data_IF_540670056120
#
_entry.id   IF_540670056120
#
_cell.length_a   1.000
_cell.length_b   1.000
_cell.length_c   1.000
_cell.angle_alpha   90.00
_cell.angle_beta   90.00
_cell.angle_gamma   90.00
#
_symmetry.space_group_name_H-M   'P 1'
#
loop_
_entity.id
_entity.type
_entity.pdbx_description
1 polymer ?
#
# COMPACT_ATOMS: atom_id res chain seq x y z
N UNK A 1 7.92 13.05 -7.22
CA UNK A 1 7.28 14.58 -6.68
C UNK A 1 8.39 14.82 -5.71
N UNK A 2 8.66 16.27 -5.76
CA UNK A 2 9.50 17.12 -5.09
C UNK A 2 8.86 17.09 -3.80
N UNK A 3 9.82 17.47 -2.90
CA UNK A 3 8.95 17.21 -1.56
C UNK A 3 8.23 18.47 -1.13
N UNK A 4 7.85 19.77 -2.10
CA UNK A 4 6.95 20.39 -1.91
C UNK A 4 5.39 19.96 -2.55
N UNK A 5 5.36 19.60 -3.96
CA UNK A 5 4.78 18.71 -4.08
C UNK A 5 4.11 17.38 -3.20
N UNK A 6 5.03 16.76 -2.84
CA UNK A 6 4.47 15.46 -1.58
C UNK A 6 3.49 16.24 -0.70
N UNK A 7 4.07 17.31 0.10
CA UNK A 7 3.67 18.08 1.17
C UNK A 7 1.92 18.94 0.48
N UNK A 8 2.01 19.00 -0.42
CA UNK A 8 0.92 19.76 -0.82
C UNK A 8 -0.36 18.61 -1.28
N UNK A 9 0.19 17.64 -1.74
CA UNK A 9 -0.50 16.08 -1.77
C UNK A 9 -1.24 15.79 -0.15
N UNK A 10 -0.36 15.56 0.73
CA UNK A 10 -1.01 15.59 2.07
C UNK A 10 -1.64 16.01 2.49
N UNK A 11 -2.00 17.42 2.22
CA UNK A 11 -2.54 18.86 2.75
C UNK A 11 -3.86 18.84 1.92
N UNK A 12 -4.17 18.53 0.94
CA UNK A 12 -5.05 17.92 -0.24
C UNK A 12 -5.98 16.93 0.85
N UNK A 13 -5.79 16.07 0.94
CA UNK A 13 -5.92 14.98 1.17
C UNK A 13 -6.33 15.09 2.52
N UNK A 14 -5.68 15.68 3.76
CA UNK A 14 -6.20 15.82 4.68
C UNK A 14 -7.09 16.84 4.93
N UNK A 15 -7.51 17.91 4.10
CA UNK A 15 -8.09 18.99 4.17
C UNK A 15 -9.86 18.04 3.15
N UNK A 16 -9.27 17.14 2.58
CA UNK A 16 -10.72 16.59 2.14
C UNK A 16 -11.55 15.16 2.45
N UNK A 17 -10.18 14.76 3.38
CA UNK A 17 -10.96 14.13 4.39
C UNK A 17 -11.65 14.38 5.94
N UNK A 18 -11.20 15.62 6.39
CA UNK A 18 -11.58 16.72 7.44
C UNK A 18 -11.77 15.08 8.75
N UNK A 19 -10.65 14.69 8.96
CA UNK A 19 -10.64 13.77 10.38
C UNK A 19 -11.49 12.57 10.08
N UNK A 20 -12.53 12.24 8.89
CA UNK A 20 -13.32 10.99 8.51
C UNK A 20 -12.62 9.46 8.88
N UNK A 21 -11.39 9.58 8.23
CA UNK A 21 -10.61 8.07 8.29
C UNK A 21 -9.30 8.96 8.78
N UNK A 22 -8.71 7.57 9.58
CA UNK A 22 -7.45 8.00 10.22
C UNK A 22 -6.56 8.22 8.62
N UNK A 23 -5.61 8.34 8.62
CA UNK A 23 -4.84 8.53 7.43
C UNK A 23 -3.10 8.17 8.00
N UNK A 24 -2.68 7.69 7.35
CA UNK A 24 -1.74 7.06 7.25
C UNK A 24 -0.71 7.61 6.37
N UNK A 25 0.41 8.70 6.34
CA UNK A 25 1.24 9.67 5.19
C UNK A 25 2.77 8.69 4.79
N UNK A 26 2.66 8.32 3.63
CA UNK A 26 4.46 7.64 3.46
C UNK A 26 5.07 9.38 2.88
N UNK A 27 5.80 9.13 3.87
CA UNK A 27 7.14 10.02 3.58
C UNK A 27 8.27 9.79 4.07
N UNK A 28 8.95 8.36 3.42
CA UNK A 28 9.83 7.67 2.80
C UNK A 28 10.49 8.69 1.60
N UNK A 29 12.01 8.74 1.68
CA UNK A 29 12.83 9.36 1.66
C UNK A 29 14.31 8.60 1.22
N UNK A 30 14.92 9.48 -0.02
CA UNK A 30 16.41 8.50 0.26
C UNK A 30 17.02 8.78 1.24
N UNK A 31 17.10 10.20 2.11
CA UNK A 31 18.05 10.46 3.34
C UNK A 31 17.03 10.73 4.68
N UNK A 32 17.67 10.30 5.69
CA UNK A 32 16.96 10.63 6.90
C UNK A 32 16.65 11.83 7.02
N UNK A 33 17.20 12.40 6.75
CA UNK A 33 16.74 14.04 7.29
C UNK A 33 15.39 14.74 6.28
N UNK A 34 15.53 14.33 4.82
CA UNK A 34 14.12 14.77 4.12
C UNK A 34 13.43 13.53 4.76
N UNK A 35 13.33 12.48 4.94
CA UNK A 35 11.86 11.50 5.53
C UNK A 35 11.70 12.04 7.05
N UNK A 36 12.52 12.88 7.77
CA UNK A 36 11.83 13.42 8.78
C UNK A 36 11.58 14.56 8.77
N UNK A 37 11.49 15.58 7.74
CA UNK A 37 11.05 16.66 7.63
C UNK A 37 9.50 16.32 6.97
N UNK A 38 9.34 15.55 6.31
CA UNK A 38 8.33 14.90 6.03
C UNK A 38 7.12 14.64 6.96
N UNK A 39 8.13 13.92 7.77
CA UNK A 39 7.22 13.05 8.95
C UNK A 39 6.80 13.99 10.07
N UNK A 40 7.23 14.85 10.57
CA UNK A 40 6.58 16.72 10.92
C UNK A 40 5.79 16.78 10.41
N UNK A 41 6.22 17.34 8.84
CA UNK A 41 4.88 17.87 8.46
C UNK A 41 3.67 17.09 8.39
N UNK A 42 3.63 15.82 8.35
CA UNK A 42 2.31 14.92 8.13
C UNK A 42 2.01 14.71 9.14
N UNK A 43 2.72 14.80 10.73
CA UNK A 43 2.41 14.63 11.73
C UNK A 43 1.66 16.18 12.12
N UNK A 44 1.94 17.26 11.79
CA UNK A 44 1.23 18.86 11.80
C UNK A 44 0.34 18.64 11.51
N UNK A 45 -0.21 17.94 9.93
CA UNK A 45 -1.67 17.71 9.27
C UNK A 45 -2.43 17.23 10.29
N UNK A 46 -2.02 15.90 11.07
CA UNK A 46 -2.87 15.32 12.30
C UNK A 46 -2.74 13.59 11.29
N UNK A 47 -1.95 13.39 10.92
CA UNK A 47 -1.46 11.72 10.38
C UNK A 47 -1.85 10.92 11.41
N UNK A 48 -2.53 9.66 11.48
CA UNK A 48 -2.53 8.86 12.54
C UNK A 48 -1.45 8.37 12.58
N UNK A 49 -0.86 7.97 11.27
CA UNK A 49 0.66 7.00 11.33
C UNK A 49 1.93 8.00 10.56
N UNK A 50 2.80 7.61 10.34
CA UNK A 50 3.52 7.82 8.86
C UNK A 50 4.30 6.45 8.27
N UNK A 51 4.39 6.42 7.26
CA UNK A 51 5.17 4.69 6.97
C UNK A 51 6.36 5.49 5.93
N UNK A 52 7.66 4.74 6.59
CA UNK A 52 8.79 5.11 5.13
C UNK A 52 9.27 3.44 4.68
N UNK A 53 9.47 3.67 3.55
CA UNK A 53 10.39 2.42 2.87
C UNK A 53 11.97 3.06 3.48
N UNK A 54 12.45 1.92 3.61
CA UNK A 54 13.62 1.84 3.57
C UNK A 54 14.09 2.90 2.83
N UNK A 55 15.75 3.68 2.75
CA UNK A 55 16.40 4.45 1.82
C UNK A 55 16.73 3.76 0.76
N UNK A 56 16.21 4.57 -0.99
CA UNK A 56 16.70 3.73 -2.02
C UNK A 56 17.52 4.46 -2.66
N UNK A 57 17.83 3.75 -4.18
CA UNK A 57 18.98 4.24 -5.04
C UNK A 57 20.02 3.64 -4.92
N UNK A 58 20.61 4.14 -3.57
CA UNK A 58 22.08 3.02 -3.24
C UNK A 58 21.43 2.48 -2.09
N UNK A 59 21.61 0.88 -2.43
CA UNK A 59 20.58 -0.05 -1.85
C UNK A 59 21.43 -1.42 -2.18
N UNK A 60 20.82 -2.27 -0.75
CA UNK A 60 20.84 -3.20 -0.46
C UNK A 60 22.77 -3.39 0.52
N UNK A 61 23.05 -4.71 0.88
CA UNK A 61 23.85 -4.49 1.74
C UNK A 61 25.12 -3.97 1.86
N UNK A 62 25.93 -3.97 0.39
CA UNK A 62 26.99 -3.23 0.41
C UNK A 62 26.82 -1.66 0.06
N UNK A 63 25.64 -0.99 0.06
CA UNK A 63 25.29 0.34 0.56
C UNK A 63 25.03 0.80 1.84
N UNK A 64 24.41 -0.10 2.11
CA UNK A 64 24.06 0.09 4.25
C UNK A 64 23.90 -1.05 5.08
N UNK A 65 24.40 -1.23 6.04
CA UNK A 65 24.44 -2.09 7.21
C UNK A 65 23.27 -2.23 7.59
N UNK A 66 23.10 -3.22 8.71
CA UNK A 66 21.30 -3.52 9.71
C UNK A 66 21.42 -1.88 10.47
N UNK A 67 22.22 -2.21 11.14
CA UNK A 67 22.84 -0.98 12.36
C UNK A 67 22.21 0.46 11.53
N UNK A 68 22.69 0.67 10.39
CA UNK A 68 22.27 2.35 9.82
C UNK A 68 20.39 2.36 9.31
N UNK A 69 20.36 1.02 8.77
CA UNK A 69 18.64 0.85 9.05
C UNK A 69 18.21 1.09 10.23
N UNK A 70 18.62 0.19 11.07
CA UNK A 70 18.10 0.82 12.65
C UNK A 70 18.13 1.89 13.18
N UNK A 71 19.18 2.92 13.05
CA UNK A 71 19.55 4.05 13.37
C UNK A 71 18.39 4.86 12.76
N UNK A 72 18.31 4.74 10.74
CA UNK A 72 17.21 5.68 10.63
C UNK A 72 16.13 5.50 10.97
N UNK A 73 15.33 4.79 11.40
CA UNK A 73 14.42 4.16 11.62
C UNK A 73 13.32 4.64 12.85
N UNK A 74 14.57 4.34 13.75
CA UNK A 74 15.00 5.62 15.20
C UNK A 74 15.13 6.97 15.17
N UNK A 75 15.32 7.05 14.29
CA UNK A 75 15.57 8.84 13.90
C UNK A 75 14.66 9.05 13.49
N UNK A 76 13.85 8.42 13.25
CA UNK A 76 12.43 8.73 12.38
C UNK A 76 11.38 8.92 13.78
N UNK A 77 11.20 7.35 14.24
CA UNK A 77 10.01 7.56 15.58
C UNK A 77 10.44 8.29 16.50
N UNK A 78 11.75 8.98 16.25
CA UNK A 78 11.95 9.51 17.60
C UNK A 78 11.10 11.11 17.17
N UNK A 79 11.45 11.40 16.46
CA UNK A 79 11.12 12.70 15.44
C UNK A 79 9.75 13.00 15.46
N UNK A 80 9.19 12.28 16.20
CA UNK A 80 7.45 12.67 15.86
C UNK A 80 6.68 11.52 17.07
N UNK A 81 5.37 12.00 17.24
CA UNK A 81 4.84 11.37 18.36
C UNK A 81 4.09 10.12 17.81
N UNK A 82 3.78 10.43 16.50
CA UNK A 82 2.58 9.03 15.98
C UNK A 82 3.28 8.30 15.70
N UNK A 83 2.36 7.14 14.98
CA UNK A 83 3.23 5.90 15.22
C UNK A 83 4.25 5.96 14.27
N UNK A 84 5.21 5.46 13.91
CA UNK A 84 6.37 4.85 12.33
C UNK A 84 5.91 3.71 12.23
N UNK A 85 5.72 3.08 10.50
CA UNK A 85 5.47 2.33 10.20
C UNK A 85 6.48 1.84 9.16
N UNK A 86 6.93 0.93 9.23
CA UNK A 86 7.80 0.39 7.92
C UNK A 86 7.40 -0.14 7.02
N UNK A 87 7.64 0.26 5.49
CA UNK A 87 7.50 -0.12 4.10
C UNK A 87 8.24 -0.84 3.70
N UNK A 88 8.12 -2.47 3.65
CA UNK A 88 8.93 -3.08 3.00
C UNK A 88 8.33 -3.45 1.15
N UNK A 89 9.57 -3.02 0.75
CA UNK A 89 9.44 -3.20 -1.04
C UNK A 89 10.37 -3.41 -1.39
N UNK A 90 11.17 -4.81 -1.65
CA UNK A 90 12.52 -5.09 -2.47
C UNK A 90 12.54 -4.40 -3.71
N UNK A 91 11.52 -4.73 -4.44
CA UNK A 91 10.96 -4.70 -5.90
C UNK A 91 11.53 -2.99 -6.20
N UNK A 92 11.22 -1.68 -5.80
CA UNK A 92 11.14 -0.44 -5.30
C UNK A 92 12.31 0.18 -4.71
N UNK A 93 12.79 -0.67 -3.88
CA UNK A 93 13.54 -0.20 -2.75
C UNK A 93 15.20 -0.78 -2.64
N UNK A 94 15.12 -1.64 -3.09
CA UNK A 94 16.64 -2.60 -3.68
C UNK A 94 16.79 -3.11 -1.94
N UNK A 95 16.41 -2.96 -1.52
CA UNK A 95 16.51 -3.63 0.18
C UNK A 95 15.37 -4.87 0.65
N UNK A 96 15.65 -5.79 0.86
CA UNK A 96 15.17 -6.83 1.41
C UNK A 96 15.40 -6.61 3.14
N UNK A 97 14.04 -6.55 3.73
CA UNK A 97 14.30 -6.58 4.71
C UNK A 97 13.94 -8.23 5.74
N UNK A 98 15.02 -8.80 6.61
CA UNK A 98 14.63 -9.84 7.51
C UNK A 98 13.79 -9.92 8.44
N UNK A 99 13.30 -11.10 8.69
CA UNK A 99 12.46 -11.00 10.13
C UNK A 99 13.15 -10.38 11.16
N UNK A 100 14.35 -10.80 11.51
CA UNK A 100 15.19 -10.16 12.55
C UNK A 100 15.53 -8.96 12.61
N UNK A 101 15.68 -8.44 11.73
CA UNK A 101 15.62 -6.62 11.36
C UNK A 101 14.53 -6.02 11.82
N UNK A 102 13.01 -6.84 11.28
CA UNK A 102 12.43 -6.44 11.72
C UNK A 102 12.18 -6.42 13.36
N UNK A 103 12.16 -7.23 13.96
CA UNK A 103 12.33 -7.38 15.21
C UNK A 103 13.17 -6.19 16.30
N UNK A 104 14.30 -5.95 15.35
CA UNK A 104 15.51 -4.85 15.76
C UNK A 104 14.08 -3.71 15.87
N UNK A 105 13.58 -3.52 14.46
CA UNK A 105 13.29 -2.12 14.30
C UNK A 105 12.09 -1.99 15.40
N UNK A 106 11.35 -2.66 15.21
CA UNK A 106 10.08 -2.62 16.51
C UNK A 106 10.78 -2.65 18.00
N UNK A 107 11.77 -3.29 18.51
CA UNK A 107 12.81 -3.05 19.74
C UNK A 107 12.95 -1.18 20.02
N UNK A 108 13.27 -0.56 18.55
CA UNK A 108 13.45 1.02 18.30
C UNK A 108 12.24 1.50 18.24
N UNK A 109 11.21 1.15 18.44
CA UNK A 109 9.85 2.12 17.84
C UNK A 109 9.25 2.49 16.35
N UNK A 110 9.45 1.27 15.88
CA UNK A 110 8.75 0.75 14.85
C UNK A 110 7.84 -0.14 15.27
N UNK A 111 6.35 0.44 14.74
CA UNK A 111 5.24 -0.21 15.28
C UNK A 111 4.13 -0.32 14.41
N UNK A 112 4.38 -0.35 13.35
CA UNK A 112 3.51 -1.27 12.09
C UNK A 112 4.33 -1.43 11.23
N UNK A 113 3.74 -2.63 9.92
CA UNK A 113 4.85 -2.38 8.59
C UNK A 113 3.35 -3.00 7.68
N UNK A 114 3.76 -2.38 6.39
CA UNK A 114 3.42 -2.35 4.69
C UNK A 114 4.26 -3.42 4.56
N UNK A 115 4.39 -4.86 4.46
CA UNK A 115 4.57 -5.82 3.34
C UNK A 115 4.31 -6.08 1.32
N UNK A 116 5.22 -5.57 0.64
CA UNK A 116 5.32 -5.46 -0.76
C UNK A 116 6.16 -6.69 -1.52
N UNK A 117 6.69 -7.64 -0.55
CA UNK A 117 7.86 -9.01 -0.79
C UNK A 117 6.92 -9.88 -1.95
N UNK A 118 5.65 -10.04 -1.88
CA UNK A 118 4.67 -10.61 -2.57
C UNK A 118 4.93 -12.37 -1.76
N UNK A 119 5.43 -12.55 -0.54
CA UNK A 119 5.90 -14.05 -0.36
C UNK A 119 5.28 -13.65 1.30
N UNK A 120 3.70 -14.84 0.85
CA UNK A 120 3.02 -15.44 2.13
C UNK A 120 3.97 -15.66 3.15
N UNK A 121 5.17 -16.44 3.38
CA UNK A 121 5.70 -17.06 4.34
C UNK A 121 6.39 -16.10 4.75
N UNK A 122 7.60 -14.86 4.24
CA UNK A 122 7.95 -14.33 4.88
C UNK A 122 7.09 -12.95 5.30
N UNK A 123 5.43 -13.18 4.86
CA UNK A 123 4.89 -12.00 5.34
C UNK A 123 4.37 -12.82 7.22
N UNK A 124 4.03 -14.15 6.88
CA UNK A 124 4.08 -14.49 8.32
C UNK A 124 5.50 -14.07 9.60
N UNK A 125 6.36 -14.90 8.69
CA UNK A 125 7.67 -14.97 9.31
C UNK A 125 7.84 -13.16 9.85
N UNK A 126 7.29 -12.22 9.37
CA UNK A 126 7.53 -10.72 9.56
C UNK A 126 6.62 -10.57 10.94
N UNK A 127 5.27 -11.25 10.73
CA UNK A 127 4.59 -11.02 11.67
C UNK A 127 4.86 -11.68 13.47
N UNK A 128 5.38 -13.04 13.11
CA UNK A 128 5.69 -14.16 14.25
C UNK A 128 6.73 -13.07 14.80
N UNK A 129 8.06 -12.54 14.23
CA UNK A 129 9.05 -11.84 14.95
C UNK A 129 8.74 -10.87 15.40
N UNK A 130 7.73 -9.49 14.92
CA UNK A 130 7.61 -8.31 15.70
C UNK A 130 6.48 -8.93 16.61
N UNK A 131 5.32 -9.68 16.68
CA UNK A 131 4.51 -9.51 17.59
C UNK A 131 5.39 -10.76 19.04
N UNK A 132 6.14 -11.53 18.57
CA UNK A 132 7.50 -12.04 20.07
C UNK A 132 7.50 -10.05 20.52
N UNK A 133 8.34 -9.12 19.79
CA UNK A 133 8.91 -8.08 20.40
C UNK A 133 8.07 -6.82 20.87
N UNK A 134 6.76 -6.75 20.28
CA UNK A 134 5.46 -6.14 20.66
C UNK A 134 4.20 -6.93 19.94
N UNK A 135 3.24 -7.24 20.97
CA UNK A 135 2.06 -8.11 20.50
C UNK A 135 1.06 -7.20 19.66
N UNK A 136 0.88 -5.89 20.04
CA UNK A 136 0.12 -4.83 19.19
C UNK A 136 0.96 -4.49 18.42
N UNK A 137 1.61 -4.76 17.39
CA UNK A 137 2.11 -5.20 16.18
C UNK A 137 1.43 -4.51 14.71
N UNK A 138 1.56 -3.84 13.86
CA UNK A 138 0.71 -3.64 13.23
C UNK A 138 0.93 -4.01 11.89
N UNK A 139 0.97 -5.48 11.47
CA UNK A 139 1.52 -5.92 10.51
C UNK A 139 0.39 -5.95 9.60
N UNK A 140 0.57 -5.66 8.31
CA UNK A 140 -0.09 -5.52 7.11
C UNK A 140 0.08 -6.17 5.60
N UNK A 141 -0.21 -6.75 4.64
CA UNK A 141 0.27 -7.19 3.38
C UNK A 141 -0.43 -5.59 2.95
N UNK A 142 0.94 -5.31 1.89
CA UNK A 142 0.87 -4.38 0.88
C UNK A 142 -0.08 -4.79 -0.49
N UNK A 143 -0.52 -6.11 -0.51
CA UNK A 143 -1.30 -6.61 -1.99
C UNK A 143 -2.09 -7.49 -1.37
N UNK A 144 -3.43 -7.25 -1.79
CA UNK A 144 -4.80 -7.94 -1.84
C UNK A 144 -5.03 -8.71 -2.17
N UNK A 145 -4.24 -9.07 -3.09
CA UNK A 145 -4.42 -10.99 -3.54
C UNK A 145 -3.80 -11.41 -2.61
N UNK A 146 -3.05 -11.34 -1.66
CA UNK A 146 -3.24 -12.45 -0.30
C UNK A 146 -3.66 -12.31 0.99
N UNK A 147 -5.04 -11.16 0.75
CA UNK A 147 -5.51 -10.71 1.85
C UNK A 147 -6.38 -12.02 2.75
N UNK A 148 -7.28 -12.73 1.90
CA UNK A 148 -7.53 -14.19 2.64
C UNK A 148 -6.62 -14.98 3.53
N UNK A 149 -5.79 -15.35 2.84
CA UNK A 149 -4.71 -16.14 3.62
C UNK A 149 -3.68 -15.21 4.63
N UNK A 150 -3.50 -13.97 4.47
CA UNK A 150 -2.72 -13.56 5.48
C UNK A 150 -3.96 -13.20 6.85
N UNK A 151 -5.15 -12.99 6.35
CA UNK A 151 -6.68 -12.68 7.42
C UNK A 151 -6.51 -13.91 8.36
N UNK A 152 -6.40 -15.17 7.77
CA UNK A 152 -5.79 -16.74 8.04
C UNK A 152 -5.47 -17.02 9.31
N UNK A 153 -4.43 -16.51 9.20
CA UNK A 153 -2.86 -16.48 10.20
C UNK A 153 -2.95 -15.22 11.09
N UNK A 154 -4.04 -14.44 10.91
CA UNK A 154 -4.43 -13.14 12.62
C UNK A 154 -3.66 -11.69 11.90
N UNK A 155 -3.52 -11.73 10.49
CA UNK A 155 -3.15 -11.10 9.59
C UNK A 155 -3.99 -10.03 9.25
N UNK A 156 -4.89 -8.73 9.75
CA UNK A 156 -5.92 -8.67 9.24
C UNK A 156 -6.26 -6.88 8.59
N UNK A 157 -4.88 -6.34 8.35
CA UNK A 157 -4.71 -5.04 7.74
C UNK A 157 -4.27 -5.13 6.15
N UNK A 158 -4.67 -4.53 5.49
CA UNK A 158 -4.23 -4.52 3.90
C UNK A 158 -4.52 -3.38 3.43
N UNK A 159 -3.28 -2.91 3.40
CA UNK A 159 -2.86 -1.77 1.92
C UNK A 159 -2.64 -1.85 0.75
N UNK A 160 -4.27 -1.27 -0.13
CA UNK A 160 -4.40 -2.27 -1.59
C UNK A 160 -4.51 -0.67 -2.38
N UNK A 161 -3.69 -1.28 -3.16
CA UNK A 161 -3.81 -0.43 -4.78
C UNK A 161 -5.70 -0.66 -5.29
N UNK A 162 -5.43 -1.76 -5.22
CA UNK A 162 -6.62 -2.13 -5.95
C UNK A 162 -8.19 -1.57 -5.40
N UNK A 163 -8.08 -0.95 -4.00
CA UNK A 163 -9.32 0.00 -2.94
C UNK A 163 -8.84 1.12 -4.12
N UNK A 164 -8.21 1.37 -4.76
CA UNK A 164 -8.19 3.14 -5.23
C UNK A 164 -9.31 3.11 -6.84
N UNK A 165 -9.51 2.03 -7.51
CA UNK A 165 -10.61 1.89 -8.59
C UNK A 165 -11.64 0.96 -8.01
N UNK A 166 -11.35 0.12 -7.16
CA UNK A 166 -12.58 -0.61 -6.96
C UNK A 166 -12.61 -0.90 -4.87
N UNK A 167 -12.80 -0.18 -4.50
CA UNK A 167 -13.15 -0.02 -3.53
C UNK A 167 -14.00 -0.79 -2.63
N UNK A 168 -15.49 -0.65 -3.13
CA UNK A 168 -16.22 -1.72 -2.61
C UNK A 168 -15.88 -3.43 -2.93
N UNK A 169 -14.87 -3.76 -3.84
CA UNK A 169 -14.48 -4.99 -4.15
C UNK A 169 -13.62 -5.36 -2.83
N UNK A 170 -12.73 -4.66 -2.28
CA UNK A 170 -11.59 -4.67 -1.45
C UNK A 170 -12.04 -4.95 -0.11
N UNK A 171 -13.81 -3.94 0.35
CA UNK A 171 -14.93 -3.87 1.22
C UNK A 171 -15.21 -4.95 1.28
N UNK A 172 -16.05 -5.24 -0.03
CA UNK A 172 -16.64 -7.06 0.19
C UNK A 172 -15.83 -7.79 0.78
N UNK A 173 -14.64 -7.97 0.01
CA UNK A 173 -13.71 -9.38 0.55
C UNK A 173 -13.43 -8.90 2.19
N UNK A 174 -12.81 -7.88 2.31
CA UNK A 174 -12.88 -7.99 4.36
C UNK A 174 -14.27 -8.28 4.82
N UNK A 175 -15.22 -7.79 4.57
CA UNK A 175 -16.60 -8.39 5.42
C UNK A 175 -16.56 -9.19 5.43
N UNK A 176 -16.36 -10.21 4.50
CA UNK A 176 -16.77 -11.52 3.93
C UNK A 176 -15.32 -12.34 5.19
N UNK A 177 -14.40 -11.69 5.10
CA UNK A 177 -13.08 -12.09 6.11
C UNK A 177 -13.92 -11.68 7.83
N UNK A 178 -14.13 -11.14 7.56
CA UNK A 178 -14.72 -10.31 9.29
C UNK A 178 -16.09 -11.57 9.57
N UNK A 179 -17.07 -11.79 8.48
CA UNK A 179 -18.09 -12.50 8.89
C UNK A 179 -17.64 -13.87 8.75
N UNK A 180 -16.52 -14.62 8.23
CA UNK A 180 -16.13 -16.11 8.49
C UNK A 180 -16.54 -16.62 7.44
N UNK A 181 -17.34 -15.84 6.12
CA UNK A 181 -17.71 -16.60 5.21
C UNK A 181 -16.36 -17.18 4.21
N UNK A 182 -16.14 -18.28 4.86
CA UNK A 182 -14.52 -18.52 3.91
C UNK A 182 -15.26 -18.74 2.35
N UNK A 183 -16.36 -19.17 2.05
CA UNK A 183 -16.65 -19.72 0.60
C UNK A 183 -16.50 -18.00 0.07
N UNK A 184 -17.70 -17.08 0.36
CA UNK A 184 -17.62 -15.99 -0.04
C UNK A 184 -15.78 -15.10 -0.36
N UNK A 185 -15.05 -15.25 0.84
CA UNK A 185 -13.76 -14.44 1.16
C UNK A 185 -12.77 -15.56 -0.59
N UNK A 186 -13.07 -16.46 -0.44
CA UNK A 186 -12.34 -17.50 -1.51
C UNK A 186 -12.79 -16.77 -2.94
N UNK A 187 -14.03 -17.07 -2.82
CA UNK A 187 -14.48 -16.01 -4.59
C UNK A 187 -14.84 -14.86 -4.41
N UNK A 188 -14.25 -13.87 -4.09
CA UNK A 188 -13.96 -12.28 -4.05
C UNK A 188 -11.81 -12.26 -4.21
N UNK A 189 -11.63 -13.47 -3.29
CA UNK A 189 -9.92 -13.14 -3.57
C UNK A 189 -9.50 -13.30 -4.95
N UNK A 190 -10.61 -14.29 -5.60
CA UNK A 190 -10.02 -15.19 -6.68
C UNK A 190 -10.61 -13.61 -7.65
N UNK A 191 -11.59 -12.87 -7.35
CA UNK A 191 -11.88 -11.91 -8.46
C UNK A 191 -11.13 -10.53 -8.48
N UNK A 192 -9.95 -10.75 -6.85
CA UNK A 192 -9.16 -9.46 -6.99
C UNK A 192 -7.87 -10.06 -7.60
N UNK A 193 -7.54 -11.29 -7.45
CA UNK A 193 -6.35 -11.62 -8.27
C UNK A 193 -6.78 -11.16 -9.84
N UNK A 194 -8.07 -11.75 -10.07
CA UNK A 194 -8.03 -11.57 -11.68
C UNK A 194 -8.14 -9.85 -12.14
N UNK A 195 -8.57 -9.18 -11.29
CA UNK A 195 -8.61 -7.60 -11.46
C UNK A 195 -7.06 -7.58 -11.10
N UNK A 196 -6.55 -7.47 -10.41
CA UNK A 196 -5.12 -7.35 -10.21
C UNK A 196 -3.78 -7.70 -11.76
N UNK A 197 -4.59 -8.87 -12.29
CA UNK A 197 -4.17 -8.99 -13.76
C UNK A 197 -4.47 -7.94 -14.89
N UNK A 198 -5.53 -7.55 -14.37
CA UNK A 198 -5.96 -6.59 -15.46
C UNK A 198 -5.69 -5.36 -15.30
N UNK A 199 -5.50 -5.06 -14.19
CA UNK A 199 -5.04 -3.56 -13.75
C UNK A 199 -3.20 -3.55 -14.24
N UNK A 200 -2.55 -4.65 -14.34
CA UNK A 200 -1.05 -4.78 -14.91
C UNK A 200 -0.87 -4.54 -16.16
N UNK A 201 -2.42 -4.51 -16.98
CA UNK A 201 -1.57 -4.42 -18.65
C UNK A 201 -1.22 -4.18 -19.19
N UNK A 202 -0.91 -2.59 -18.98
CA UNK A 202 0.33 -1.32 -19.38
C UNK A 202 1.48 -1.78 -18.47
N UNK A 203 1.39 -2.56 -17.82
CA UNK A 203 3.01 -2.70 -16.62
C UNK A 203 3.01 -2.06 -15.50
N UNK A 204 3.08 -0.74 -15.75
CA UNK A 204 3.15 0.01 -14.16
C UNK A 204 1.43 0.10 -14.12
N UNK A 205 1.17 -0.76 -12.57
CA UNK A 205 -0.16 -0.67 -12.29
C UNK A 205 -0.50 0.34 -11.51
N UNK A 206 -0.45 1.66 -11.32
CA UNK A 206 -0.78 3.22 -11.31
C UNK A 206 -1.75 3.58 -12.18
N UNK A 207 -0.69 3.19 -13.33
CA UNK A 207 -1.43 3.37 -14.54
C UNK A 207 -2.73 3.27 -14.93
N UNK A 208 -2.82 1.66 -14.72
CA UNK A 208 -3.85 0.89 -14.87
C UNK A 208 -5.20 1.12 -13.95
N UNK A 209 -4.42 1.84 -12.72
CA UNK A 209 -5.87 2.20 -11.70
C UNK A 209 -6.42 3.65 -12.25
N UNK A 210 -5.45 4.55 -12.90
CA UNK A 210 -6.07 5.38 -13.87
C UNK A 210 -6.69 5.71 -14.74
N UNK A 211 -6.67 4.25 -15.44
CA UNK A 211 -7.18 3.97 -16.86
C UNK A 211 -8.68 3.65 -16.26
N UNK A 212 -8.92 2.41 -15.14
CA UNK A 212 -9.74 2.11 -14.60
C UNK A 212 -10.77 3.52 -13.59
N UNK A 213 -10.29 4.26 -13.11
CA UNK A 213 -10.98 5.64 -12.56
C UNK A 213 -11.96 6.13 -13.94
N UNK A 214 -10.86 6.76 -14.88
CA UNK A 214 -11.76 7.10 -16.38
C UNK A 214 -12.33 6.40 -16.98
N UNK A 215 -12.57 4.98 -16.82
CA UNK A 215 -13.49 4.19 -17.34
C UNK A 215 -14.60 4.21 -16.36
N UNK A 216 -14.74 4.52 -15.09
CA UNK A 216 -15.60 5.19 -14.24
C UNK A 216 -16.43 6.71 -14.39
N UNK A 217 -15.61 7.04 -15.02
CA UNK A 217 -15.77 8.56 -15.40
C UNK A 217 -15.28 9.70 -14.58
N UNK A 218 -14.32 9.39 -13.89
CA UNK A 218 -13.18 10.07 -12.68
C UNK A 218 -12.02 10.46 -13.77
N UNK A 219 -11.82 11.77 -13.56
CA UNK A 219 -10.37 12.13 -14.52
C UNK A 219 -9.63 12.45 -13.21
N UNK A 220 -8.72 11.67 -12.88
CA UNK A 220 -7.44 11.50 -12.21
C UNK A 220 -6.26 12.33 -12.28
N UNK A 221 -6.51 12.42 -13.89
CA UNK A 221 -5.12 13.16 -14.44
C UNK A 221 -4.49 12.12 -14.96
N UNK A 222 -3.15 12.02 -15.71
CA UNK A 222 -1.98 11.12 -16.05
C UNK A 222 -0.76 10.76 -15.19
N UNK A 223 -0.32 9.63 -15.40
CA UNK A 223 1.15 9.50 -14.91
C UNK A 223 1.96 10.43 -15.31
N UNK A 224 2.95 10.66 -14.55
CA UNK A 224 4.09 11.57 -15.29
C UNK A 224 5.10 10.79 -15.68
N UNK A 225 6.11 11.02 -16.73
CA UNK A 225 6.74 10.49 -17.88
C UNK A 225 8.38 10.44 -16.72
N UNK A 226 9.10 9.05 -16.46
CA UNK A 226 9.04 8.38 -17.94
C UNK A 226 7.93 7.20 -17.64
N UNK A 227 6.88 7.29 -17.23
CA UNK A 227 5.35 6.35 -17.13
C UNK A 227 4.85 6.82 -18.15
N UNK A 228 3.74 5.49 -18.53
CA UNK A 228 2.91 5.67 -19.57
C UNK A 228 2.23 5.19 -19.26
N UNK A 229 1.15 6.00 -20.10
CA UNK A 229 -0.46 5.23 -19.77
C UNK A 229 -0.57 3.93 -20.49
N UNK A 230 -1.72 3.20 -19.96
CA UNK A 230 -1.81 1.80 -21.27
C UNK A 230 -2.37 2.63 -22.57
N UNK A 231 -1.70 1.98 -23.34
CA UNK A 231 -1.81 2.19 -25.39
C UNK A 231 -3.08 1.78 -25.03
N UNK A 232 -4.26 2.18 -26.39
CA UNK A 232 -5.72 1.88 -26.44
C UNK A 232 -5.45 0.47 -26.81
N UNK A 233 -4.78 -0.49 -26.86
CA UNK A 233 -4.98 -1.72 -26.88
C UNK A 233 -5.41 -2.24 -25.80
N UNK A 234 -4.58 -1.83 -25.01
CA UNK A 234 -4.67 -2.65 -23.04
C UNK A 234 -5.67 -1.98 -22.65
N UNK A 235 -5.69 -0.61 -22.88
CA UNK A 235 -7.08 -0.09 -22.27
C UNK A 235 -8.15 -0.81 -22.54
N UNK A 236 -8.50 -0.90 -24.09
CA UNK A 236 -9.52 -1.56 -24.83
C UNK A 236 -9.54 -3.37 -23.50
N UNK A 237 -8.21 -4.10 -23.59
CA UNK A 237 -8.48 -5.21 -23.36
C UNK A 237 -9.30 -5.12 -21.34
N UNK A 238 -8.67 -3.96 -20.91
CA UNK A 238 -8.49 -3.63 -19.11
C UNK A 238 -10.24 -3.29 -19.45
N UNK A 239 -10.93 -2.53 -20.39
CA UNK A 239 -12.52 -2.38 -20.53
C UNK A 239 -13.12 -3.86 -20.70
N UNK A 240 -13.08 -4.48 -21.47
CA UNK A 240 -13.74 -5.91 -22.04
C UNK A 240 -13.67 -7.01 -20.73
N UNK A 241 -12.25 -7.14 -20.06
CA UNK A 241 -12.23 -7.84 -18.91
C UNK A 241 -12.76 -7.55 -18.24
N UNK A 242 -12.50 -6.14 -17.52
CA UNK A 242 -13.75 -5.94 -15.92
C UNK A 242 -15.11 -5.65 -16.28
N UNK A 243 -15.44 -5.69 -17.47
CA UNK A 243 -16.84 -6.02 -17.89
C UNK A 243 -17.29 -6.98 -17.58
N UNK A 244 -16.58 -8.35 -18.22
CA UNK A 244 -16.69 -9.91 -18.59
C UNK A 244 -16.34 -10.26 -16.49
N UNK A 245 -15.85 -9.64 -15.81
CA UNK A 245 -15.75 -9.53 -14.59
C UNK A 245 -17.02 -9.25 -13.61
N UNK A 246 -18.00 -8.66 -14.25
CA UNK A 246 -18.74 -7.46 -13.54
C UNK A 246 -18.00 -6.55 -12.85
N UNK A 247 -16.94 -5.70 -12.64
CA UNK A 247 -16.43 -4.67 -12.28
C UNK A 247 -16.71 -3.46 -12.79
N UNK A 248 -17.37 -3.53 -13.95
CA UNK A 248 -17.68 -2.65 -14.73
C UNK A 248 -19.00 -3.00 -15.18
N UNK A 249 -19.65 -1.52 -15.28
CA UNK A 249 -20.77 -1.82 -16.22
C UNK A 249 -20.60 -2.18 -18.02
N UNK A 250 -21.51 -2.93 -18.43
CA UNK A 250 -21.17 -3.04 -19.69
C UNK A 250 -22.15 -1.41 -20.53
N UNK A 251 -21.99 -1.14 -21.48
CA UNK A 251 -22.45 -0.16 -22.86
C UNK A 251 -23.75 -0.35 -22.76
N UNK A 252 -24.76 -0.61 -22.29
CA UNK A 252 -25.83 -0.95 -22.54
C UNK A 252 -27.25 -1.03 -21.28
N UNK A 253 -26.62 -0.77 -20.44
CA UNK A 253 -28.13 -0.35 -19.21
C UNK A 253 -28.38 0.60 -19.23
N UNK A 254 -29.18 0.83 -19.94
CA UNK A 254 -30.03 2.29 -19.59
C UNK A 254 -30.35 2.40 -18.04
N UNK A 255 -30.33 3.28 -17.11
CA UNK A 255 -31.07 3.31 -16.11
C UNK A 255 -32.58 3.54 -16.01
N UNK A 256 -33.43 1.88 -15.41
CA UNK A 256 -34.90 1.89 -15.17
C UNK A 256 -35.00 2.18 -13.46
N UNK A 257 -35.68 3.05 -13.26
CA UNK A 257 -36.15 3.84 -12.19
C UNK A 257 -35.42 3.96 -11.04
#
# INVERSE_FOLDING_TARGET
MTIEERKRVAEIIHDEVKGRLPIITHVGEASTRATIELAKHAEELGSAAVAAVAPYYYSGADAYDESQIVRHFADIAASVRVPTFIYNNPRTSGYTLTSELLAKLVAVGVLGMKDSSGSFTLLGEFNQAATRVNPDFACMSGSVGLMQPAYNIGIKGCISGTANAFPELTVALYRALEAHDWKKSGELQNLVIAERKIQSAGGFRPAGCYTFLKLKGIDCGTVRRPWREPNDREARYMKEEAIKLGLLKGYGGHHVG
#
